data_IF_218509134974
#
_entry.id   IF_218509134974
#
_cell.length_a   1.000
_cell.length_b   1.000
_cell.length_c   1.000
_cell.angle_alpha   90.00
_cell.angle_beta   90.00
_cell.angle_gamma   90.00
#
_symmetry.space_group_name_H-M   'P 1'
#
loop_
_entity.id
_entity.type
_entity.pdbx_description
1 polymer ?
#
# COMPACT_ATOMS: atom_id res chain seq x y z
N UNK A 1 -6.19 29.38 -5.07
CA UNK A 1 -4.70 28.04 -4.99
C UNK A 1 -5.23 27.44 -6.40
N UNK A 2 -4.60 27.77 -7.30
CA UNK A 2 -4.72 27.20 -8.37
C UNK A 2 -4.41 25.36 -8.50
N UNK A 3 -5.56 24.38 -8.24
CA UNK A 3 -5.50 23.43 -8.43
C UNK A 3 -5.32 22.87 -10.24
N UNK A 4 -4.74 22.06 -10.23
CA UNK A 4 -4.99 21.30 -11.90
C UNK A 4 -5.07 20.22 -11.90
N UNK A 5 -4.99 19.25 -11.00
CA UNK A 5 -5.84 18.05 -10.97
C UNK A 5 -6.35 17.59 -9.66
N UNK A 6 -7.49 17.31 -9.94
CA UNK A 6 -8.28 16.68 -8.66
C UNK A 6 -9.04 15.23 -8.94
N UNK A 7 -9.06 14.38 -7.69
CA UNK A 7 -9.46 13.43 -7.37
C UNK A 7 -10.05 13.21 -6.21
N UNK A 8 -11.38 12.41 -6.63
CA UNK A 8 -12.42 12.62 -5.64
C UNK A 8 -12.95 11.18 -5.25
N UNK A 9 -12.81 9.96 -4.44
CA UNK A 9 -13.73 9.07 -4.34
C UNK A 9 -14.16 8.47 -2.80
N UNK A 10 -14.63 7.22 -2.97
CA UNK A 10 -14.57 6.75 -1.51
C UNK A 10 -13.80 5.79 -1.16
N UNK A 11 -13.13 5.96 0.15
CA UNK A 11 -12.37 5.61 1.26
C UNK A 11 -12.88 3.57 1.00
N UNK A 12 -12.29 2.74 0.17
CA UNK A 12 -13.52 1.52 0.05
C UNK A 12 -12.48 0.25 0.56
N UNK A 13 -13.28 -0.31 1.07
CA UNK A 13 -12.16 -1.57 2.13
C UNK A 13 -11.16 -1.96 0.31
N UNK A 14 -11.87 -2.71 -0.05
CA UNK A 14 -10.88 -2.75 -1.39
C UNK A 14 -9.92 -2.30 -1.51
N UNK A 15 -9.81 -0.37 -1.70
CA UNK A 15 -8.50 0.23 -1.65
C UNK A 15 -7.42 0.60 -0.64
N UNK A 16 -8.50 0.21 0.45
CA UNK A 16 -7.62 0.48 2.29
C UNK A 16 -6.37 -1.01 1.94
N UNK A 17 -7.58 -2.44 1.23
CA UNK A 17 -6.84 -3.12 1.25
C UNK A 17 -5.49 -3.69 0.10
N UNK A 18 -5.44 -2.84 -1.66
CA UNK A 18 -4.87 -2.64 -1.92
C UNK A 18 -3.65 -1.56 -1.41
N UNK A 19 -3.95 -0.73 -1.11
CA UNK A 19 -3.18 -0.21 -0.41
C UNK A 19 -1.82 -0.74 0.46
N UNK A 20 -2.63 -1.41 1.52
CA UNK A 20 -1.28 -2.76 2.27
C UNK A 20 -0.96 -3.30 1.47
N UNK A 21 -1.36 -4.21 0.38
CA UNK A 21 -0.86 -5.48 -0.34
C UNK A 21 -0.05 -4.79 -1.49
N UNK A 22 -0.13 -3.41 -1.64
CA UNK A 22 1.16 -2.86 -2.57
C UNK A 22 2.40 -2.46 -1.37
N UNK A 23 2.01 -1.98 -0.06
CA UNK A 23 3.00 -1.70 0.39
C UNK A 23 3.41 -2.90 1.43
N UNK A 24 3.12 -3.74 1.56
CA UNK A 24 4.07 -4.63 1.93
C UNK A 24 4.77 -6.17 1.07
N UNK A 25 3.65 -5.51 -0.59
CA UNK A 25 3.89 -6.93 -1.10
C UNK A 25 5.65 -6.93 -1.43
N UNK A 26 6.61 -6.56 -1.46
CA UNK A 26 8.04 -6.33 -2.17
C UNK A 26 8.71 -7.14 -1.13
N UNK A 27 8.50 -6.86 0.30
CA UNK A 27 8.86 -7.24 1.48
C UNK A 27 8.49 -8.12 1.60
N UNK A 28 7.03 -8.59 1.60
CA UNK A 28 6.65 -9.75 2.01
C UNK A 28 7.03 -11.22 1.22
N UNK A 29 7.07 -11.07 -0.33
CA UNK A 29 7.37 -12.08 -0.84
C UNK A 29 9.26 -12.58 -0.49
N UNK A 30 9.93 -11.53 -0.19
CA UNK A 30 11.45 -12.58 0.37
C UNK A 30 11.50 -12.83 1.64
N UNK A 31 10.54 -12.98 2.50
CA UNK A 31 9.89 -13.46 3.44
C UNK A 31 9.39 -14.77 3.37
N UNK A 32 8.37 -14.72 2.11
CA UNK A 32 7.86 -15.78 1.84
C UNK A 32 8.86 -16.80 1.06
N UNK A 33 9.55 -16.47 0.38
CA UNK A 33 10.27 -17.31 0.08
C UNK A 33 11.90 -17.75 1.10
N UNK A 34 11.79 -17.23 1.74
CA UNK A 34 12.88 -17.37 3.18
C UNK A 34 12.52 -18.51 4.29
N UNK A 35 10.69 -18.34 4.48
CA UNK A 35 9.95 -19.24 5.13
C UNK A 35 10.13 -20.77 4.95
N UNK A 36 9.53 -20.23 3.25
CA UNK A 36 9.52 -21.59 2.16
C UNK A 36 10.62 -22.36 2.38
N UNK A 37 12.28 -21.73 2.46
CA UNK A 37 13.37 -22.50 2.02
C UNK A 37 13.56 -22.99 3.42
N UNK A 38 13.34 -21.75 4.25
CA UNK A 38 13.65 -22.80 5.94
C UNK A 38 12.50 -23.76 6.31
N UNK A 39 11.31 -23.84 5.78
CA UNK A 39 10.65 -24.52 6.02
C UNK A 39 10.58 -26.25 5.80
N UNK A 40 11.18 -25.89 4.10
CA UNK A 40 11.59 -27.10 3.68
C UNK A 40 12.81 -27.67 3.84
N UNK A 41 14.04 -27.25 4.26
CA UNK A 41 15.21 -27.43 4.68
C UNK A 41 15.00 -28.09 6.44
N UNK A 42 14.38 -27.60 7.05
CA UNK A 42 13.59 -28.44 8.29
C UNK A 42 13.31 -29.59 8.39
N UNK A 43 12.35 -29.55 7.33
CA UNK A 43 11.33 -31.14 7.09
C UNK A 43 12.56 -32.14 6.47
N UNK A 44 13.29 -31.46 5.43
CA UNK A 44 14.14 -32.68 4.72
C UNK A 44 15.08 -33.33 5.79
N UNK A 45 16.15 -32.26 6.53
CA UNK A 45 16.24 -33.00 7.82
C UNK A 45 15.52 -34.10 8.65
N UNK A 46 13.99 -33.40 8.91
CA UNK A 46 13.14 -34.82 10.08
C UNK A 46 13.72 -36.14 9.11
N UNK A 47 13.28 -36.26 7.39
CA UNK A 47 13.26 -37.14 6.49
C UNK A 47 14.65 -37.99 6.58
N UNK A 48 15.43 -37.36 7.09
CA UNK A 48 16.71 -38.10 7.15
C UNK A 48 17.15 -38.58 8.33
N UNK A 49 17.49 -37.38 9.11
CA UNK A 49 17.41 -38.20 10.70
C UNK A 49 16.30 -38.78 11.95
N UNK A 50 15.08 -38.61 11.01
CA UNK A 50 13.69 -38.94 11.90
C UNK A 50 13.56 -38.27 13.14
N UNK A 51 14.40 -36.79 13.33
CA UNK A 51 14.21 -35.94 14.49
C UNK A 51 12.96 -35.07 14.62
N UNK A 52 11.73 -35.69 15.76
CA UNK A 52 11.15 -34.93 15.74
C UNK A 52 10.98 -33.39 15.71
N UNK A 53 11.74 -32.91 16.15
CA UNK A 53 12.11 -31.67 16.30
C UNK A 53 12.25 -30.60 15.86
N UNK A 54 12.83 -31.08 14.55
CA UNK A 54 12.84 -30.83 12.80
C UNK A 54 11.52 -30.95 12.17
N UNK A 55 10.99 -31.52 12.52
CA UNK A 55 9.42 -31.88 12.01
C UNK A 55 8.41 -30.56 12.58
N UNK A 56 8.78 -30.17 13.89
CA UNK A 56 7.70 -29.15 14.97
C UNK A 56 8.14 -27.90 14.46
N UNK A 57 9.68 -28.01 14.18
CA UNK A 57 10.07 -26.49 13.33
C UNK A 57 9.90 -26.30 12.12
N UNK A 58 9.49 -27.13 11.39
CA UNK A 58 8.67 -27.16 9.87
C UNK A 58 7.56 -26.47 9.97
N UNK A 59 6.85 -27.19 10.80
CA UNK A 59 5.22 -26.74 11.05
C UNK A 59 4.91 -25.10 11.86
N UNK A 60 6.19 -25.06 12.78
CA UNK A 60 6.07 -23.93 13.17
C UNK A 60 5.79 -22.46 12.28
N UNK A 61 7.40 -23.05 11.09
CA UNK A 61 7.56 -21.94 10.58
C UNK A 61 6.21 -21.60 8.94
N UNK A 62 5.98 -22.83 9.14
CA UNK A 62 4.29 -23.10 8.00
C UNK A 62 3.46 -22.45 8.73
N UNK A 63 3.05 -22.11 9.85
CA UNK A 63 2.37 -21.64 10.70
C UNK A 63 2.42 -20.64 10.57
N UNK A 64 3.53 -19.48 10.67
CA UNK A 64 4.03 -18.08 10.94
C UNK A 64 4.04 -17.67 9.48
N UNK A 65 4.53 -18.74 8.51
CA UNK A 65 4.43 -17.92 7.10
C UNK A 65 2.94 -17.39 7.10
N UNK A 66 1.70 -18.32 7.27
CA UNK A 66 0.52 -18.04 7.16
C UNK A 66 -0.35 -17.08 7.64
N UNK A 67 0.09 -16.59 8.91
CA UNK A 67 0.27 -15.71 9.84
C UNK A 67 0.73 -14.54 9.06
N UNK A 68 1.63 -14.52 8.43
CA UNK A 68 1.79 -13.68 7.93
C UNK A 68 1.36 -12.87 6.40
N UNK A 69 1.08 -14.02 5.59
CA UNK A 69 -0.13 -13.49 4.83
C UNK A 69 -1.13 -12.93 5.13
N UNK A 70 -1.75 -13.43 6.22
CA UNK A 70 -2.92 -12.81 6.62
C UNK A 70 -2.81 -11.29 7.39
N UNK A 71 -1.75 -10.90 7.65
CA UNK A 71 -1.78 -9.68 8.41
C UNK A 71 -1.99 -8.35 7.45
N UNK A 72 -1.71 -8.55 6.49
CA UNK A 72 -2.16 -6.98 5.75
C UNK A 72 -3.55 -7.17 5.77
N UNK A 73 -4.37 -8.42 5.42
CA UNK A 73 -5.81 -8.53 5.20
C UNK A 73 -6.79 -8.16 6.94
N UNK A 74 -5.93 -8.19 7.33
CA UNK A 74 -6.10 -8.09 9.10
C UNK A 74 -6.04 -6.58 9.33
N UNK A 75 -4.72 -6.14 8.74
CA UNK A 75 -4.85 -4.77 9.11
C UNK A 75 -5.85 -4.26 8.28
N UNK A 76 -6.08 -3.42 7.17
CA UNK A 76 -7.04 -3.56 6.44
C UNK A 76 -8.35 -3.22 7.17
N UNK A 77 -8.66 -4.88 7.30
CA UNK A 77 -9.89 -4.93 8.01
C UNK A 77 -9.93 -4.37 9.58
N UNK A 78 -9.05 -4.00 10.17
CA UNK A 78 -8.89 -3.53 11.53
C UNK A 78 -9.20 -1.44 11.07
N UNK A 79 -8.27 -1.17 10.18
CA UNK A 79 -8.58 0.51 9.95
C UNK A 79 -9.75 0.42 8.91
N UNK A 80 -10.33 -0.23 8.55
CA UNK A 80 -11.67 -0.01 7.62
C UNK A 80 -12.51 -0.33 9.23
N UNK A 81 -12.87 -0.54 9.67
CA UNK A 81 -13.83 -0.96 11.37
C UNK A 81 -13.38 0.53 12.02
N UNK A 82 -11.93 0.64 12.16
CA UNK A 82 -11.44 1.86 12.92
C UNK A 82 -12.55 2.86 12.17
N UNK A 83 -12.26 3.19 11.39
CA UNK A 83 -12.85 4.38 10.17
C UNK A 83 -14.10 4.63 10.43
N UNK A 84 -14.78 3.39 10.16
CA UNK A 84 -16.56 3.34 10.75
C UNK A 84 -16.69 3.51 12.10
N UNK A 85 -15.97 3.01 12.65
CA UNK A 85 -16.34 3.86 14.09
C UNK A 85 -15.92 5.39 14.27
N UNK A 86 -15.19 5.61 13.85
CA UNK A 86 -15.16 7.18 13.71
C UNK A 86 -15.68 8.25 13.17
N UNK A 87 -16.75 7.67 12.39
CA UNK A 87 -17.50 8.72 11.43
C UNK A 87 -19.04 7.93 11.35
N UNK A 88 -19.34 7.32 12.74
CA UNK A 88 -20.58 6.66 12.67
C UNK A 88 -21.68 5.93 11.52
N UNK A 89 -20.34 4.88 10.76
CA UNK A 89 -21.08 4.18 10.47
C UNK A 89 -20.71 4.12 8.53
N UNK A 90 -20.35 5.78 8.18
CA UNK A 90 -19.82 6.40 7.33
C UNK A 90 -18.98 7.05 6.76
N UNK A 91 -17.98 6.16 5.94
CA UNK A 91 -16.30 6.51 5.83
C UNK A 91 -16.40 7.83 5.07
N UNK A 92 -16.20 9.10 5.12
CA UNK A 92 -16.13 10.18 4.39
C UNK A 92 -15.20 10.16 3.12
N UNK A 93 -15.56 10.80 2.40
CA UNK A 93 -15.30 10.71 1.03
C UNK A 93 -13.62 11.09 1.32
N UNK A 94 -12.68 10.70 0.28
CA UNK A 94 -11.36 11.46 0.43
C UNK A 94 -11.34 12.39 -1.08
N UNK A 95 -10.22 13.06 -0.66
CA UNK A 95 -9.92 14.04 -2.16
C UNK A 95 -8.60 14.69 -2.36
N UNK A 96 -7.82 13.69 -3.17
CA UNK A 96 -6.66 14.34 -3.56
C UNK A 96 -6.64 15.98 -4.62
N UNK A 97 -5.99 16.27 -4.49
CA UNK A 97 -5.42 17.76 -4.83
C UNK A 97 -4.06 18.22 -5.42
N UNK A 98 -3.75 18.50 -6.53
CA UNK A 98 -2.59 18.98 -7.31
C UNK A 98 -2.31 19.91 -7.91
N UNK A 99 -2.31 21.17 -7.02
CA UNK A 99 -1.84 22.53 -7.42
C UNK A 99 -0.38 22.86 -7.19
N UNK A 100 0.23 24.07 -6.25
CA UNK A 100 1.60 24.14 -5.47
C UNK A 100 2.17 23.37 -5.02
N UNK A 101 1.04 22.40 -4.32
CA UNK A 101 1.57 20.88 -3.64
C UNK A 101 0.55 19.68 -3.34
N UNK A 102 0.55 19.02 -3.36
CA UNK A 102 0.12 17.63 -3.33
C UNK A 102 -0.97 17.31 -1.99
N UNK A 103 -2.30 17.92 -1.81
CA UNK A 103 -2.85 17.63 -0.60
C UNK A 103 -3.69 16.35 -0.53
N UNK A 104 -3.80 15.36 0.14
CA UNK A 104 -4.71 14.65 0.65
C UNK A 104 -5.49 14.79 1.91
N UNK A 105 -7.43 15.03 1.37
CA UNK A 105 -8.09 14.78 2.95
C UNK A 105 -8.59 13.17 2.99
N UNK A 106 -9.23 12.92 3.78
CA UNK A 106 -9.74 11.80 4.03
C UNK A 106 -10.41 12.17 5.48
N UNK A 107 -11.90 12.12 5.71
CA UNK A 107 -12.28 12.40 6.45
C UNK A 107 -11.41 13.74 7.32
N UNK A 108 -11.18 13.53 8.66
CA UNK A 108 -10.44 14.52 9.87
C UNK A 108 -8.66 14.18 8.94
N UNK A 109 -8.24 13.28 8.73
CA UNK A 109 -6.87 13.19 7.57
C UNK A 109 -6.60 14.26 6.95
N UNK A 110 -5.59 15.40 6.68
CA UNK A 110 -5.12 15.95 6.03
C UNK A 110 -3.62 15.98 6.39
N UNK A 111 -3.20 15.60 4.50
CA UNK A 111 -1.66 15.66 4.58
C UNK A 111 -1.19 16.65 3.51
N UNK A 112 -0.54 17.15 3.76
CA UNK A 112 0.05 18.01 2.74
C UNK A 112 1.67 18.29 2.37
N UNK A 113 2.53 18.31 1.19
CA UNK A 113 3.60 17.79 1.26
C UNK A 113 3.61 18.54 -0.25
N UNK A 114 5.17 19.09 -0.40
CA UNK A 114 5.81 19.23 -2.23
C UNK A 114 6.33 18.78 -2.87
N UNK A 115 6.02 18.93 -3.89
CA UNK A 115 6.78 18.31 -4.69
C UNK A 115 8.09 17.77 -4.60
N UNK A 116 8.83 18.70 -4.39
CA UNK A 116 10.23 18.20 -3.99
C UNK A 116 10.52 16.92 -2.76
N UNK A 117 9.52 16.63 -1.69
CA UNK A 117 9.45 15.78 -0.78
C UNK A 117 9.00 14.71 -1.16
N UNK A 118 8.55 14.18 -2.71
CA UNK A 118 7.93 13.48 -3.09
C UNK A 118 9.37 12.15 -3.64
N UNK A 119 8.79 10.97 -2.85
CA UNK A 119 10.46 10.05 -3.36
C UNK A 119 10.20 8.92 -4.51
N UNK A 120 8.37 8.87 -4.42
CA UNK A 120 8.51 7.72 -5.40
C UNK A 120 6.92 7.67 -5.53
N UNK A 121 7.06 7.60 -7.02
CA UNK A 121 5.41 7.65 -7.54
C UNK A 121 5.37 6.23 -8.21
N UNK A 122 4.21 5.23 -7.93
CA UNK A 122 4.11 4.24 -8.79
C UNK A 122 2.70 3.89 -9.27
N UNK A 123 2.28 3.09 -10.43
CA UNK A 123 1.14 2.44 -10.70
C UNK A 123 0.53 1.35 -10.23
N UNK A 124 -0.51 0.97 -10.03
CA UNK A 124 -0.65 -0.85 -9.54
C UNK A 124 -1.97 -0.99 -10.11
N UNK A 125 -2.03 -1.16 -10.63
CA UNK A 125 -3.54 -2.16 -11.13
C UNK A 125 -4.46 -0.13 -11.86
N UNK A 126 -5.31 -0.60 -11.07
CA UNK A 126 -5.90 0.93 -11.13
C UNK A 126 -5.67 1.74 -9.65
N UNK A 127 -4.62 1.99 -9.51
CA UNK A 127 -4.36 3.13 -8.38
C UNK A 127 -2.92 3.68 -8.45
N UNK A 128 -2.97 4.74 -8.31
CA UNK A 128 -1.59 5.30 -7.96
C UNK A 128 -1.36 5.50 -6.56
N UNK A 129 0.05 5.60 -6.36
CA UNK A 129 0.66 5.45 -5.03
C UNK A 129 1.84 6.39 -5.13
N UNK A 130 1.88 7.82 -4.51
CA UNK A 130 2.69 8.72 -4.17
C UNK A 130 3.13 9.05 -2.74
N UNK A 131 4.44 8.49 -2.76
CA UNK A 131 5.50 8.22 -1.46
C UNK A 131 6.07 9.74 -1.51
N UNK A 132 6.40 10.35 -0.35
CA UNK A 132 7.21 10.95 0.32
C UNK A 132 8.50 10.41 1.17
N UNK A 133 9.28 11.35 1.40
CA UNK A 133 10.98 11.04 2.45
C UNK A 133 10.32 10.14 3.29
N UNK A 134 9.46 10.99 4.12
CA UNK A 134 9.32 10.29 5.18
C UNK A 134 8.43 9.21 5.83
N UNK A 135 7.88 8.95 4.32
CA UNK A 135 7.14 7.40 4.20
C UNK A 135 5.75 7.93 4.12
N UNK A 136 5.24 8.70 4.38
CA UNK A 136 3.55 9.45 3.98
C UNK A 136 3.15 8.49 2.51
N UNK A 137 2.09 8.11 2.43
CA UNK A 137 1.60 7.10 1.33
C UNK A 137 0.25 8.17 1.00
N UNK A 138 0.01 8.63 -0.03
CA UNK A 138 -1.42 8.96 -0.93
C UNK A 138 -1.56 8.03 -1.65
N UNK A 139 -2.69 7.21 -1.59
CA UNK A 139 -3.31 6.23 -2.53
C UNK A 139 -4.23 6.73 -3.37
N UNK A 140 -4.62 6.74 -3.81
CA UNK A 140 -6.37 7.06 -4.41
C UNK A 140 -6.64 6.16 -6.30
N UNK A 141 -7.51 5.68 -6.47
CA UNK A 141 -7.92 4.87 -8.33
C UNK A 141 -7.82 5.73 -9.16
N UNK A 142 -7.46 5.15 -10.45
CA UNK A 142 -7.20 6.22 -11.56
C UNK A 142 -8.71 6.82 -12.08
N UNK A 143 -9.68 5.67 -11.59
CA UNK A 143 -10.72 5.86 -12.07
C UNK A 143 -11.71 7.00 -11.21
N UNK A 144 -11.29 7.69 -9.69
CA UNK A 144 -11.87 8.99 -9.23
C UNK A 144 -11.06 10.38 -10.08
N UNK A 145 -11.12 10.22 -11.26
CA UNK A 145 -10.46 11.70 -11.42
C UNK A 145 -12.02 12.43 -11.88
N UNK A 146 -11.60 13.64 -11.21
CA UNK A 146 -12.69 15.01 -11.51
C UNK A 146 -12.45 15.89 -12.12
N UNK A 147 -11.21 16.12 -12.17
CA UNK A 147 -10.54 17.27 -13.06
C UNK A 147 -9.03 16.97 -13.56
N UNK A 148 -8.96 17.43 -14.83
CA UNK A 148 -7.36 16.45 -15.54
C UNK A 148 -7.57 15.12 -15.51
N UNK A 149 -6.57 14.23 -16.42
CA UNK A 149 -6.49 13.07 -16.54
C UNK A 149 -5.19 12.81 -16.36
N UNK A 150 -5.17 11.12 -15.99
CA UNK A 150 -4.33 10.46 -15.65
C UNK A 150 -2.73 10.86 -16.06
N UNK A 151 -2.85 10.57 -17.47
CA UNK A 151 -1.83 10.58 -18.21
C UNK A 151 -1.15 11.97 -18.06
N UNK A 152 -1.98 12.90 -18.78
CA UNK A 152 -1.61 14.80 -17.86
C UNK A 152 -1.13 14.73 -16.65
N UNK A 153 -1.44 13.87 -15.56
CA UNK A 153 -1.18 14.02 -14.20
C UNK A 153 0.33 13.04 -14.18
N UNK A 154 0.88 11.93 -14.76
CA UNK A 154 1.95 11.44 -14.91
C UNK A 154 2.77 12.67 -15.61
N UNK A 155 3.01 12.79 -16.84
CA UNK A 155 3.37 14.05 -16.93
C UNK A 155 3.50 15.46 -16.13
N UNK A 156 3.12 15.99 -15.79
CA UNK A 156 2.90 16.94 -14.65
C UNK A 156 3.81 16.50 -13.77
N UNK A 157 4.07 15.31 -13.06
CA UNK A 157 4.51 14.54 -12.29
C UNK A 157 6.25 14.57 -12.87
N UNK A 158 6.60 14.24 -13.85
CA UNK A 158 7.28 14.13 -14.26
C UNK A 158 8.08 15.42 -14.31
N UNK A 159 7.42 16.45 -14.51
CA UNK A 159 8.23 17.93 -14.88
C UNK A 159 8.36 18.17 -13.33
N UNK A 160 7.43 18.27 -12.26
CA UNK A 160 7.75 18.57 -11.09
C UNK A 160 8.70 17.61 -10.39
N UNK A 161 8.98 16.54 -10.46
CA UNK A 161 9.77 15.48 -9.78
C UNK A 161 10.19 14.81 -10.40
N UNK A 162 11.39 16.10 -11.12
CA UNK A 162 12.37 15.11 -12.35
C UNK A 162 13.40 14.24 -11.77
N UNK A 163 13.46 13.98 -10.60
CA UNK A 163 14.49 12.96 -9.83
C UNK A 163 13.50 11.50 -9.31
N UNK A 164 12.74 11.83 -9.53
CA UNK A 164 11.71 10.36 -9.46
C UNK A 164 11.13 9.93 -10.53
N UNK A 165 11.23 8.43 -10.75
CA UNK A 165 10.82 7.90 -11.50
C UNK A 165 9.36 7.47 -11.56
N UNK A 166 8.37 8.14 -12.71
CA UNK A 166 7.24 7.93 -12.64
C UNK A 166 7.02 6.93 -13.79
N UNK A 167 6.08 6.35 -13.13
CA UNK A 167 5.59 5.51 -14.46
C UNK A 167 4.86 5.71 -15.96
N UNK A 168 4.87 5.02 -16.84
CA UNK A 168 4.63 5.12 -18.00
C UNK A 168 3.43 5.22 -18.10
#
# INVERSE_FOLDING_TARGET
MNIYFEFHGESTKEAIRETYRHWFGKKLWIFYILFAVMGAYSFLVYLGSGIVRSLLLALLIWVAMVFYILVPRSMAAKNHKKKLKQFDGKIPPFTVRFGEEITYQDGSLQLSFPYAKVKKVEMAREHIFIRDQIGNCVCFPTNSVTKGTVPELLQFLKEKCPDVKIPE
#
